data_IF_465926117821
#
_entry.id   IF_465926117821
#
_cell.length_a   1.000
_cell.length_b   1.000
_cell.length_c   1.000
_cell.angle_alpha   90.00
_cell.angle_beta   90.00
_cell.angle_gamma   90.00
#
_symmetry.space_group_name_H-M   'P 1'
#
loop_
_entity.id
_entity.type
_entity.pdbx_description
1 polymer ?
#
# COMPACT_ATOMS: atom_id res chain seq x y z
N UNK A 1 25.21 -40.12 -4.22
CA UNK A 1 24.05 -39.23 -5.09
C UNK A 1 23.10 -38.80 -3.48
N UNK A 2 23.06 -39.65 -2.33
CA UNK A 2 22.28 -39.01 -1.05
C UNK A 2 22.70 -38.07 -0.20
N UNK A 3 24.47 -37.57 -0.12
CA UNK A 3 24.76 -36.74 0.24
C UNK A 3 24.80 -35.43 -0.13
N UNK A 4 24.43 -35.07 -1.17
CA UNK A 4 24.60 -33.59 -1.85
C UNK A 4 22.79 -33.25 -1.50
N UNK A 5 22.20 -34.42 -1.65
CA UNK A 5 20.45 -33.77 -1.81
C UNK A 5 21.00 -33.38 0.20
N UNK A 6 21.18 -33.86 1.03
CA UNK A 6 21.32 -33.27 2.57
C UNK A 6 22.03 -31.92 2.63
N UNK A 7 22.99 -31.82 1.99
CA UNK A 7 23.86 -30.59 1.83
C UNK A 7 22.98 -29.17 1.35
N UNK A 8 22.09 -29.64 0.12
CA UNK A 8 21.43 -28.82 -0.35
C UNK A 8 20.03 -28.11 0.35
N UNK A 9 19.48 -29.09 1.15
CA UNK A 9 18.58 -29.03 2.31
C UNK A 9 19.51 -27.79 3.68
N UNK A 10 20.32 -28.19 4.23
CA UNK A 10 21.09 -27.38 4.74
C UNK A 10 20.99 -25.96 4.55
N UNK A 11 21.12 -25.30 3.57
CA UNK A 11 21.79 -24.27 3.24
C UNK A 11 20.21 -23.34 3.01
N UNK A 12 18.93 -23.93 3.28
CA UNK A 12 17.74 -23.06 3.46
C UNK A 12 17.41 -22.15 5.17
N UNK A 13 17.69 -21.11 4.58
CA UNK A 13 17.70 -19.55 5.76
C UNK A 13 17.49 -20.50 6.69
N UNK A 14 18.79 -19.90 7.73
CA UNK A 14 18.62 -19.59 9.09
C UNK A 14 18.28 -18.15 9.49
N UNK A 15 16.93 -18.54 10.43
CA UNK A 15 16.07 -17.55 10.49
C UNK A 15 16.87 -16.34 11.27
N UNK A 16 17.41 -15.24 10.52
CA UNK A 16 18.24 -14.21 10.80
C UNK A 16 17.73 -14.10 12.39
N UNK A 17 18.40 -14.22 13.12
CA UNK A 17 18.49 -14.43 14.86
C UNK A 17 17.81 -12.90 15.17
N UNK A 18 16.46 -13.06 14.97
CA UNK A 18 15.43 -11.72 15.28
C UNK A 18 15.46 -11.63 17.46
N UNK A 19 15.60 -9.97 16.90
CA UNK A 19 15.63 -9.31 18.64
C UNK A 19 15.09 -10.22 19.44
N UNK A 20 15.35 -10.38 20.39
CA UNK A 20 14.03 -11.17 21.59
C UNK A 20 13.24 -10.36 21.58
N UNK A 21 12.43 -11.37 21.80
CA UNK A 21 10.61 -10.75 21.70
C UNK A 21 10.36 -10.05 22.93
N UNK A 22 11.11 -9.97 23.66
CA UNK A 22 11.09 -8.60 24.48
C UNK A 22 11.49 -7.10 23.94
N UNK A 23 12.55 -7.08 23.07
CA UNK A 23 13.20 -6.22 22.71
C UNK A 23 12.40 -5.57 21.59
N UNK A 24 11.85 -6.66 20.81
CA UNK A 24 10.69 -6.10 19.70
C UNK A 24 9.77 -5.06 20.08
N UNK A 25 8.81 -6.17 20.85
CA UNK A 25 8.08 -5.50 21.77
C UNK A 25 8.00 -3.80 22.38
N UNK A 26 9.39 -3.69 23.06
CA UNK A 26 9.84 -2.15 23.40
C UNK A 26 9.74 -1.16 22.29
N UNK A 27 11.03 -2.20 20.99
CA UNK A 27 10.59 -0.49 20.12
C UNK A 27 9.10 -0.64 19.42
N UNK A 28 8.28 -1.69 19.70
CA UNK A 28 7.23 -1.25 19.16
C UNK A 28 6.30 -0.32 20.04
N UNK A 29 6.24 -0.34 21.21
CA UNK A 29 6.12 0.40 22.54
C UNK A 29 6.75 1.37 22.12
N UNK A 30 7.61 2.00 21.83
CA UNK A 30 8.62 3.24 21.30
C UNK A 30 7.86 3.91 20.15
N UNK A 31 7.53 2.89 19.06
CA UNK A 31 6.42 3.66 17.90
C UNK A 31 6.02 3.87 18.45
N UNK A 32 4.57 3.36 19.07
CA UNK A 32 3.26 4.04 19.27
C UNK A 32 3.53 5.33 20.30
N UNK A 33 4.35 5.64 21.13
CA UNK A 33 4.60 6.59 22.18
C UNK A 33 4.93 7.38 20.86
N UNK A 34 6.04 7.67 20.19
CA UNK A 34 6.21 8.64 18.99
C UNK A 34 5.20 9.23 18.11
N UNK A 35 4.23 7.96 17.77
CA UNK A 35 2.94 8.62 17.14
C UNK A 35 2.20 9.13 18.00
N UNK A 36 1.66 8.90 19.51
CA UNK A 36 0.93 9.63 20.36
C UNK A 36 1.36 11.04 20.88
N UNK A 37 2.94 10.50 20.67
CA UNK A 37 3.69 12.17 21.21
C UNK A 37 3.33 13.09 19.81
N UNK A 38 3.33 12.81 18.95
CA UNK A 38 3.05 13.66 17.34
C UNK A 38 1.47 13.80 17.61
N UNK A 39 0.55 13.14 17.42
CA UNK A 39 -0.94 13.79 17.55
C UNK A 39 -0.79 14.45 18.93
N UNK A 40 -1.06 14.20 19.94
CA UNK A 40 -1.50 14.47 21.30
C UNK A 40 -0.16 15.93 21.25
N UNK A 41 1.00 16.43 20.78
CA UNK A 41 1.61 17.43 20.27
C UNK A 41 0.65 18.72 19.25
N UNK A 42 0.32 18.07 18.27
CA UNK A 42 -0.23 18.40 16.78
C UNK A 42 -1.88 19.26 17.58
N UNK A 43 -2.52 18.75 18.59
CA UNK A 43 -3.71 18.80 19.50
C UNK A 43 -3.13 20.16 20.30
N UNK A 44 -2.30 19.80 21.61
CA UNK A 44 -2.22 20.42 22.61
C UNK A 44 -1.39 22.12 22.05
N UNK A 45 -0.63 22.16 20.80
CA UNK A 45 0.29 23.21 20.42
C UNK A 45 -0.46 23.70 19.31
N UNK A 46 -1.85 23.44 19.51
CA UNK A 46 -2.72 24.31 18.76
C UNK A 46 -3.07 25.53 18.91
N UNK A 47 -2.86 26.29 20.08
CA UNK A 47 -3.15 27.21 20.39
C UNK A 47 -1.58 28.13 20.76
N UNK A 48 -0.51 28.14 20.64
CA UNK A 48 0.65 28.41 21.44
C UNK A 48 1.41 28.64 19.78
N UNK A 49 1.65 27.54 18.69
CA UNK A 49 2.29 27.60 18.22
C UNK A 49 2.34 28.43 16.46
N UNK A 50 2.76 28.98 15.42
CA UNK A 50 2.28 29.13 14.28
C UNK A 50 2.35 27.55 13.55
N UNK A 51 1.49 27.61 12.59
CA UNK A 51 1.46 26.39 11.61
C UNK A 51 3.04 25.59 11.25
N UNK A 52 3.65 26.64 10.66
CA UNK A 52 5.03 25.80 10.18
C UNK A 52 5.66 25.13 11.21
N UNK A 53 6.04 25.58 12.31
CA UNK A 53 6.82 24.94 13.35
C UNK A 53 6.08 23.65 13.92
N UNK A 54 4.69 23.49 14.22
CA UNK A 54 4.09 21.78 14.88
C UNK A 54 4.69 21.17 12.66
N UNK A 55 4.22 21.18 12.00
CA UNK A 55 4.87 20.52 10.88
C UNK A 55 5.93 20.03 10.99
N UNK A 56 6.93 21.23 11.39
CA UNK A 56 8.35 20.68 11.50
C UNK A 56 8.73 19.39 12.96
N UNK A 57 8.04 19.35 13.82
CA UNK A 57 7.50 18.91 14.83
C UNK A 57 7.48 17.16 14.66
N UNK A 58 5.85 17.71 14.15
CA UNK A 58 5.53 16.42 13.88
C UNK A 58 6.12 15.77 12.44
N UNK A 59 6.80 16.53 11.78
CA UNK A 59 7.50 15.72 10.73
C UNK A 59 9.23 15.29 11.53
N UNK A 60 9.13 15.51 12.35
CA UNK A 60 10.82 14.67 13.15
C UNK A 60 10.07 13.48 14.11
N UNK A 61 8.78 14.03 14.57
CA UNK A 61 8.64 12.90 15.37
C UNK A 61 8.11 11.15 14.53
N UNK A 62 7.79 11.64 13.43
CA UNK A 62 7.15 10.38 12.42
C UNK A 62 8.51 10.15 12.13
N UNK A 63 9.74 10.98 11.44
CA UNK A 63 10.63 10.23 10.92
C UNK A 63 11.45 9.07 11.71
N UNK A 64 11.81 9.93 13.09
CA UNK A 64 11.56 9.12 14.39
C UNK A 64 10.65 7.56 14.55
N UNK A 65 10.20 8.10 14.37
CA UNK A 65 9.10 6.72 14.83
C UNK A 65 9.38 5.51 13.42
N UNK A 66 9.32 6.25 12.20
CA UNK A 66 9.80 5.38 10.93
C UNK A 66 11.30 4.76 11.31
N UNK A 67 12.53 4.99 11.80
CA UNK A 67 13.57 4.85 12.62
C UNK A 67 13.36 3.61 13.17
N UNK A 68 12.80 4.00 14.35
CA UNK A 68 12.35 2.76 15.34
C UNK A 68 11.79 1.54 14.55
N UNK A 69 10.69 1.85 13.87
CA UNK A 69 10.18 0.79 12.95
C UNK A 69 10.69 -0.11 12.09
N UNK A 70 12.09 1.03 11.37
CA UNK A 70 12.48 0.24 10.55
C UNK A 70 13.93 -0.95 11.19
N UNK A 71 14.28 -0.64 12.38
CA UNK A 71 14.94 -1.33 13.17
C UNK A 71 14.16 -2.64 13.87
N UNK A 72 12.98 -2.56 13.82
CA UNK A 72 12.63 -3.74 14.53
C UNK A 72 12.76 -5.26 13.46
N UNK A 73 11.92 -6.48 14.39
CA UNK A 73 12.48 -7.50 13.50
C UNK A 73 11.68 -7.44 11.88
N UNK A 74 10.51 -7.16 12.14
CA UNK A 74 9.11 -6.93 11.10
C UNK A 74 10.03 -5.65 10.22
N UNK A 75 10.54 -4.89 10.30
CA UNK A 75 11.09 -4.17 9.71
C UNK A 75 12.62 -4.55 8.65
N UNK A 76 13.08 -4.88 8.81
CA UNK A 76 14.46 -5.78 9.15
C UNK A 76 13.67 -7.27 7.93
N UNK A 77 12.93 -7.88 8.08
CA UNK A 77 11.94 -8.80 7.23
C UNK A 77 11.26 -8.41 6.16
N UNK A 78 10.78 -6.43 6.36
CA UNK A 78 10.15 -5.85 5.17
C UNK A 78 11.35 -5.81 4.32
N UNK A 79 12.86 -5.00 4.83
CA UNK A 79 13.77 -4.40 4.03
C UNK A 79 14.21 -6.05 3.05
N UNK A 80 14.15 -6.85 3.71
CA UNK A 80 14.90 -8.37 3.15
C UNK A 80 13.82 -8.82 2.04
N UNK A 81 12.70 -8.86 2.46
CA UNK A 81 11.33 -9.06 1.67
C UNK A 81 11.60 -8.01 0.45
N UNK A 82 11.91 -6.58 0.10
CA UNK A 82 11.73 -5.92 -0.73
C UNK A 82 13.51 -6.23 -1.81
N UNK A 83 14.00 -6.50 -1.19
CA UNK A 83 15.75 -7.14 -2.26
C UNK A 83 14.96 -8.40 -2.60
N UNK A 84 14.21 -9.37 -2.13
CA UNK A 84 13.63 -10.33 -2.76
C UNK A 84 12.91 -10.27 -4.08
N UNK A 85 11.91 -9.54 -3.72
CA UNK A 85 10.77 -8.75 -4.51
C UNK A 85 11.45 -8.30 -5.90
N UNK A 86 13.10 -7.35 -5.54
CA UNK A 86 13.43 -6.75 -6.98
C UNK A 86 14.21 -7.62 -7.40
N UNK A 87 14.55 -8.88 -7.10
CA UNK A 87 15.38 -9.82 -8.08
C UNK A 87 13.80 -10.44 -8.34
N UNK A 88 12.71 -10.64 -7.90
CA UNK A 88 12.06 -11.51 -8.56
C UNK A 88 11.04 -10.07 -9.94
N UNK A 89 11.33 -9.25 -9.37
CA UNK A 89 10.56 -8.35 -10.59
C UNK A 89 11.31 -8.13 -12.06
N UNK A 90 12.90 -8.61 -11.48
CA UNK A 90 13.28 -8.87 -12.94
C UNK A 90 13.06 -10.02 -13.80
N UNK A 91 12.36 -10.95 -12.96
CA UNK A 91 12.12 -12.46 -13.85
C UNK A 91 10.51 -11.95 -14.37
N UNK A 92 9.94 -10.82 -14.20
CA UNK A 92 8.51 -10.54 -14.51
C UNK A 92 9.02 -10.03 -16.01
N UNK A 93 9.02 -10.47 -17.25
CA UNK A 93 8.48 -10.00 -18.55
C UNK A 93 7.62 -9.30 -18.99
N UNK A 94 7.92 -7.78 -19.01
CA UNK A 94 7.45 -6.68 -19.31
C UNK A 94 6.96 -6.76 -20.40
N UNK A 95 5.32 -6.86 -20.65
CA UNK A 95 4.50 -7.32 -21.97
C UNK A 95 5.39 -5.53 -23.21
N UNK A 96 5.71 -6.05 -24.34
CA UNK A 96 5.70 -5.58 -25.75
C UNK A 96 4.73 -3.97 -25.48
N UNK A 97 5.44 -2.98 -25.84
CA UNK A 97 4.52 -1.99 -26.36
C UNK A 97 3.19 -2.45 -27.27
N UNK A 98 3.49 -3.67 -28.16
CA UNK A 98 2.52 -3.88 -29.23
C UNK A 98 1.54 -4.29 -28.20
N UNK A 99 1.69 -5.38 -27.57
CA UNK A 99 0.90 -6.31 -26.64
C UNK A 99 0.23 -5.55 -25.66
N UNK A 100 0.81 -4.46 -25.16
CA UNK A 100 0.14 -3.51 -24.06
C UNK A 100 -0.83 -3.00 -24.88
N UNK A 101 -0.72 -2.57 -26.01
CA UNK A 101 -1.69 -1.34 -27.06
C UNK A 101 -2.84 -2.76 -27.32
N UNK A 102 -2.69 -3.68 -27.73
CA UNK A 102 -3.90 -4.89 -28.31
C UNK A 102 -4.75 -5.00 -26.79
N UNK A 103 -4.17 -5.67 -26.07
CA UNK A 103 -5.07 -5.64 -24.73
C UNK A 103 -5.64 -4.20 -24.48
N UNK A 104 -4.71 -3.05 -24.48
CA UNK A 104 -5.46 -2.10 -24.33
C UNK A 104 -6.98 -1.37 -24.92
N UNK A 105 -7.14 -1.88 -26.71
CA UNK A 105 -8.02 -1.39 -27.25
C UNK A 105 -8.56 -2.48 -27.02
N UNK A 106 -8.89 -4.08 -26.47
CA UNK A 106 -9.63 -4.28 -26.55
C UNK A 106 -10.58 -4.24 -25.18
N UNK A 107 -9.53 -3.70 -23.90
CA UNK A 107 -10.65 -3.08 -22.98
C UNK A 107 -11.60 -1.69 -23.38
N UNK A 108 -10.90 -1.24 -23.95
CA UNK A 108 -11.69 0.41 -24.31
C UNK A 108 -12.55 -0.27 -25.57
N UNK A 109 -12.36 -1.05 -26.15
CA UNK A 109 -13.50 -1.52 -26.69
C UNK A 109 -15.14 -2.24 -25.95
N UNK A 110 -14.49 -3.07 -25.16
CA UNK A 110 -15.94 -3.36 -23.94
C UNK A 110 -16.29 -2.71 -23.24
N UNK A 111 -15.58 -2.16 -22.90
CA UNK A 111 -16.00 -0.57 -22.36
C UNK A 111 -16.65 0.61 -22.73
N UNK A 112 -16.69 0.69 -23.77
CA UNK A 112 -17.36 1.45 -25.20
C UNK A 112 -18.56 1.37 -24.90
N UNK A 113 -18.53 -0.56 -25.41
CA UNK A 113 -20.01 -1.14 -25.60
C UNK A 113 -20.18 -1.14 -23.93
N UNK A 114 -20.17 -1.10 -22.46
CA UNK A 114 -20.54 -1.60 -22.02
C UNK A 114 -21.17 0.10 -21.42
N UNK A 115 -20.22 1.24 -21.61
CA UNK A 115 -21.01 2.36 -21.46
C UNK A 115 -22.30 2.92 -22.31
N UNK A 116 -22.37 2.62 -23.64
CA UNK A 116 -23.47 2.40 -24.33
C UNK A 116 -24.41 1.36 -23.92
N UNK A 117 -24.34 0.69 -23.05
CA UNK A 117 -25.42 -0.13 -22.97
C UNK A 117 -26.33 0.23 -21.73
N UNK A 118 -25.13 0.96 -20.66
CA UNK A 118 -25.63 1.71 -19.39
C UNK A 118 -26.30 3.19 -19.96
N UNK A 119 -25.74 3.96 -20.56
CA UNK A 119 -26.15 5.15 -21.18
C UNK A 119 -27.69 4.66 -21.94
N UNK A 120 -27.93 3.66 -22.98
CA UNK A 120 -29.42 3.42 -23.51
C UNK A 120 -30.30 2.94 -22.22
N UNK A 121 -29.77 2.11 -20.99
CA UNK A 121 -30.76 1.68 -19.84
C UNK A 121 -31.14 3.02 -19.04
N UNK A 122 -30.10 4.08 -19.05
CA UNK A 122 -30.52 4.99 -17.84
C UNK A 122 -31.49 6.20 -18.98
N UNK A 123 -31.03 6.52 -20.04
CA UNK A 123 -31.76 7.04 -21.29
C UNK A 123 -33.42 6.53 -20.94
N UNK A 124 -33.57 5.16 -21.26
CA UNK A 124 -34.74 4.71 -21.36
C UNK A 124 -35.80 4.98 -19.80
N UNK A 125 -34.92 4.94 -18.95
CA UNK A 125 -35.42 5.06 -17.46
C UNK A 125 -35.78 6.36 -17.14
N UNK A 126 -35.08 7.23 -18.01
CA UNK A 126 -35.80 8.75 -17.73
C UNK A 126 -36.60 9.11 -18.39
N UNK A 127 -36.49 8.37 -19.85
CA UNK A 127 -37.55 8.87 -20.69
C UNK A 127 -39.61 8.44 -20.18
N UNK A 128 -39.09 7.27 -19.42
CA UNK A 128 -40.24 6.51 -18.84
C UNK A 128 -40.64 7.55 -17.58
N UNK A 129 -40.06 7.69 -16.55
CA UNK A 129 -39.86 9.30 -15.84
C UNK A 129 -40.44 9.70 -16.00
N UNK A 130 -40.13 10.72 -16.77
CA UNK A 130 -40.71 12.20 -17.56
C UNK A 130 -41.59 11.67 -17.80
N UNK A 131 -41.94 10.71 -18.74
CA UNK A 131 -43.54 10.53 -19.59
C UNK A 131 -44.61 10.43 -18.23
N UNK A 132 -44.22 9.53 -17.32
CA UNK A 132 -45.17 9.48 -15.96
C UNK A 132 -45.65 10.54 -15.76
N UNK A 133 -44.76 11.84 -15.62
CA UNK A 133 -44.77 12.58 -14.52
C UNK A 133 -45.43 14.08 -15.53
N UNK A 134 -45.11 13.79 -16.82
CA UNK A 134 -45.88 14.71 -17.60
C UNK A 134 -47.38 14.91 -17.96
N UNK A 135 -47.49 13.17 -17.60
CA UNK A 135 -49.09 12.81 -17.57
C UNK A 135 -49.87 13.28 -16.13
N UNK A 136 -49.28 13.59 -15.22
CA UNK A 136 -49.56 13.56 -13.69
C UNK A 136 -50.05 15.16 -13.73
N UNK A 137 -49.64 16.19 -14.75
CA UNK A 137 -50.01 17.63 -14.68
C UNK A 137 -50.61 17.54 -16.10
#
# INVERSE_FOLDING_TARGET
>A
MTTEIVDKKKKTEEPVEGKSKGLNTLLWILVVVFFAAAAIGNVYFQKVYSTPVRVIGMAVALVLALIFAAITNQGVKARNFFKEARNEARKVVWPNRSETRQTTLIVIGVTIIASLFFWAADSIIVSIINFLTDLRF
#
